data_IF_916638084705
#
_entry.id   IF_916638084705
#
_cell.length_a   1.000
_cell.length_b   1.000
_cell.length_c   1.000
_cell.angle_alpha   90.00
_cell.angle_beta   90.00
_cell.angle_gamma   90.00
#
_symmetry.space_group_name_H-M   'P 1'
#
loop_
_entity.id
_entity.type
_entity.pdbx_description
1 polymer ?
#
# COMPACT_ATOMS: atom_id res chain seq x y z
N UNK A 1 2.38 -70.41 -10.64
CA UNK A 1 3.56 -70.08 -10.33
C UNK A 1 4.36 -69.49 -11.20
N UNK A 2 4.61 -68.24 -11.57
CA UNK A 2 5.49 -67.63 -12.45
C UNK A 2 6.11 -66.45 -12.19
N UNK A 3 6.98 -65.62 -11.35
CA UNK A 3 6.90 -64.48 -11.08
C UNK A 3 8.09 -64.01 -11.84
N UNK A 4 7.80 -62.98 -12.82
CA UNK A 4 8.59 -62.28 -13.17
C UNK A 4 9.23 -60.64 -13.31
N UNK A 5 9.88 -60.81 -12.59
CA UNK A 5 10.71 -59.54 -12.07
C UNK A 5 11.06 -58.63 -13.18
N UNK A 6 10.58 -57.16 -13.41
CA UNK A 6 11.03 -56.73 -14.27
C UNK A 6 12.15 -55.63 -13.85
N UNK A 7 13.08 -55.63 -14.66
CA UNK A 7 14.03 -54.58 -14.62
C UNK A 7 13.87 -53.40 -14.99
N UNK A 8 14.75 -52.19 -14.92
CA UNK A 8 15.38 -51.08 -15.56
C UNK A 8 15.23 -49.90 -15.19
N UNK A 9 16.09 -49.23 -14.69
CA UNK A 9 16.87 -48.03 -15.02
C UNK A 9 15.84 -46.77 -14.34
N UNK A 10 16.41 -45.90 -13.87
CA UNK A 10 16.36 -44.89 -13.12
C UNK A 10 17.05 -43.78 -14.23
N UNK A 11 16.56 -42.97 -14.83
CA UNK A 11 16.30 -41.76 -15.56
C UNK A 11 16.83 -40.55 -14.44
N UNK A 12 18.33 -40.61 -14.03
CA UNK A 12 18.24 -38.87 -13.61
C UNK A 12 17.63 -37.68 -14.90
N UNK A 13 16.76 -36.16 -14.41
CA UNK A 13 16.40 -36.46 -15.43
C UNK A 13 17.18 -34.40 -14.42
N UNK A 14 18.39 -33.98 -15.18
CA UNK A 14 18.74 -32.93 -14.80
C UNK A 14 17.65 -31.46 -15.20
N UNK A 15 17.19 -30.83 -14.68
CA UNK A 15 16.72 -29.46 -14.98
C UNK A 15 17.54 -28.78 -15.09
N UNK A 16 17.60 -28.27 -16.36
CA UNK A 16 18.40 -26.77 -16.74
C UNK A 16 17.27 -25.55 -16.80
N UNK A 17 17.41 -24.84 -15.74
CA UNK A 17 16.25 -23.75 -15.95
C UNK A 17 17.15 -22.42 -15.94
N UNK A 18 17.32 -21.83 -17.84
CA UNK A 18 17.37 -21.21 -18.49
C UNK A 18 15.98 -20.02 -17.95
N UNK A 19 16.10 -18.81 -17.34
CA UNK A 19 14.84 -18.04 -17.24
C UNK A 19 15.72 -16.37 -17.47
N UNK A 20 15.67 -15.96 -18.57
CA UNK A 20 15.22 -14.80 -18.76
C UNK A 20 15.69 -13.53 -18.03
N UNK A 21 16.72 -12.86 -18.63
CA UNK A 21 16.97 -11.45 -17.99
C UNK A 21 15.60 -10.24 -18.22
N UNK A 22 15.09 -10.57 -17.23
CA UNK A 22 14.13 -8.84 -16.65
C UNK A 22 14.84 -7.63 -17.06
N UNK A 23 14.57 -6.28 -17.43
CA UNK A 23 14.82 -4.83 -17.91
C UNK A 23 14.88 -4.69 -16.23
N UNK A 24 15.76 -4.24 -15.31
CA UNK A 24 15.16 -3.73 -14.30
C UNK A 24 14.87 -2.26 -14.59
N UNK A 25 13.14 -1.83 -14.77
CA UNK A 25 12.34 -0.65 -14.46
C UNK A 25 13.20 -0.13 -13.63
N UNK A 26 14.15 1.24 -13.79
CA UNK A 26 14.20 2.30 -12.78
C UNK A 26 13.30 3.42 -12.91
N UNK A 27 12.39 3.43 -11.37
CA UNK A 27 11.92 4.86 -11.22
C UNK A 27 12.79 5.73 -10.74
N UNK A 28 13.28 6.66 -11.70
CA UNK A 28 13.72 7.72 -11.51
C UNK A 28 12.40 8.74 -11.12
N UNK A 29 12.41 9.31 -9.67
CA UNK A 29 11.99 10.79 -9.37
C UNK A 29 12.57 10.87 -8.17
N UNK A 30 12.94 11.86 -7.65
CA UNK A 30 13.64 12.03 -6.29
C UNK A 30 12.24 11.99 -5.30
N UNK A 31 12.44 11.38 -4.46
CA UNK A 31 11.55 11.33 -3.22
C UNK A 31 12.33 12.60 -2.07
N UNK A 32 11.51 13.44 -1.74
CA UNK A 32 12.03 13.95 -0.89
C UNK A 32 11.84 13.13 0.43
N UNK A 33 13.10 13.39 1.23
CA UNK A 33 13.24 11.90 2.37
C UNK A 33 12.79 12.59 3.61
N UNK A 34 11.28 12.57 3.99
CA UNK A 34 10.99 13.28 4.75
C UNK A 34 11.86 12.29 5.86
N UNK A 35 11.96 13.26 6.95
CA UNK A 35 12.60 12.90 8.22
C UNK A 35 12.45 11.22 8.68
N UNK A 36 13.04 10.68 9.26
CA UNK A 36 12.82 9.30 9.49
C UNK A 36 12.03 9.35 10.68
N UNK A 37 10.75 9.83 10.78
CA UNK A 37 9.68 9.46 12.25
C UNK A 37 9.21 8.27 12.16
N UNK A 38 9.67 7.28 13.11
CA UNK A 38 9.81 6.12 13.69
C UNK A 38 8.63 5.36 12.69
N UNK A 39 9.35 4.62 11.91
CA UNK A 39 8.46 3.26 10.99
C UNK A 39 6.92 2.99 11.12
N UNK A 40 5.86 4.46 10.70
CA UNK A 40 4.59 4.93 10.90
C UNK A 40 4.26 3.67 9.27
N UNK A 41 3.67 3.03 9.36
CA UNK A 41 2.86 1.88 8.37
C UNK A 41 2.11 3.00 7.88
N UNK A 42 2.41 3.91 7.02
CA UNK A 42 1.27 4.36 6.00
C UNK A 42 1.02 3.48 5.10
N UNK A 43 -0.85 3.89 4.96
CA UNK A 43 -1.37 3.49 3.70
C UNK A 43 -1.68 4.84 2.75
N UNK A 44 -2.11 4.00 1.47
CA UNK A 44 -2.46 5.35 0.38
C UNK A 44 -3.54 4.84 -0.23
N UNK A 45 -4.75 5.79 -0.80
CA UNK A 45 -5.69 5.67 -1.39
C UNK A 45 -6.35 6.26 -1.80
N UNK A 46 -7.37 6.47 -2.93
CA UNK A 46 -8.24 7.56 -3.53
C UNK A 46 -9.18 7.77 -2.79
N UNK A 47 -9.45 8.78 -2.01
CA UNK A 47 -10.43 9.86 -1.27
C UNK A 47 -11.71 9.29 -2.11
N UNK A 48 -13.00 8.54 -1.56
CA UNK A 48 -14.28 8.72 -2.38
C UNK A 48 -15.47 9.15 -2.00
N UNK A 49 -15.43 9.82 -0.19
CA UNK A 49 -16.28 9.91 0.22
C UNK A 49 -15.96 10.52 1.52
N UNK A 50 -16.34 11.62 2.14
CA UNK A 50 -16.17 12.24 2.86
C UNK A 50 -17.74 12.40 3.99
N UNK A 51 -17.54 11.73 5.48
CA UNK A 51 -18.59 12.32 6.36
C UNK A 51 -17.85 12.83 7.29
N UNK A 52 -19.07 13.02 8.24
CA UNK A 52 -19.00 13.82 9.80
C UNK A 52 -17.80 13.13 10.35
N UNK A 53 -17.28 11.72 10.99
CA UNK A 53 -16.47 11.09 11.63
C UNK A 53 -15.69 10.34 10.96
N UNK A 54 -15.93 10.16 9.49
CA UNK A 54 -15.04 8.94 8.74
C UNK A 54 -14.97 9.53 7.24
N UNK A 55 -14.12 8.72 6.88
CA UNK A 55 -13.55 8.84 5.17
C UNK A 55 -13.54 7.33 4.44
N UNK A 56 -14.13 7.55 3.15
CA UNK A 56 -13.58 6.25 2.23
C UNK A 56 -12.73 6.50 1.71
N UNK A 57 -12.00 5.67 2.06
CA UNK A 57 -10.39 5.97 1.29
C UNK A 57 -10.41 4.16 0.13
N UNK A 58 -10.24 4.07 -0.96
CA UNK A 58 -10.38 3.35 -1.58
C UNK A 58 -11.17 2.19 -1.91
N UNK A 59 -12.48 1.90 -1.31
CA UNK A 59 -13.63 1.65 -1.39
C UNK A 59 -13.51 1.38 0.62
N UNK A 60 -12.89 1.47 1.20
CA UNK A 60 -12.76 1.22 2.55
C UNK A 60 -13.47 1.82 2.89
N UNK A 61 -14.43 2.36 4.40
CA UNK A 61 -14.34 3.39 5.31
C UNK A 61 -13.80 2.86 6.62
N UNK A 62 -12.84 4.35 6.82
CA UNK A 62 -11.98 4.39 7.87
C UNK A 62 -12.63 5.29 9.16
N UNK A 63 -12.60 5.31 10.09
CA UNK A 63 -13.44 5.76 11.21
C UNK A 63 -11.74 7.17 11.66
N UNK A 64 -12.59 8.45 11.83
CA UNK A 64 -11.01 9.34 12.28
C UNK A 64 -11.07 10.19 13.34
N UNK A 65 -10.07 9.76 14.36
CA UNK A 65 -9.94 10.20 15.40
C UNK A 65 -10.04 11.77 15.57
N UNK A 66 -10.95 12.08 16.59
CA UNK A 66 -11.57 13.35 16.95
C UNK A 66 -10.45 14.36 16.89
N UNK A 67 -9.19 14.10 17.69
CA UNK A 67 -7.74 14.71 17.10
C UNK A 67 -6.61 14.65 16.14
N UNK A 68 -7.35 13.60 15.23
CA UNK A 68 -6.73 13.74 13.73
C UNK A 68 -5.69 14.68 13.25
N UNK A 69 -4.79 14.74 13.11
CA UNK A 69 -3.99 15.39 11.90
C UNK A 69 -4.38 15.33 11.05
N UNK A 70 -5.10 16.50 10.13
CA UNK A 70 -5.50 16.21 8.56
C UNK A 70 -4.56 17.55 8.23
N UNK A 71 -4.16 17.29 7.29
CA UNK A 71 -3.00 18.39 6.30
C UNK A 71 -3.17 17.82 5.14
N UNK A 72 -3.22 19.53 4.45
CA UNK A 72 -2.89 18.96 2.62
C UNK A 72 -1.36 18.79 2.24
N UNK A 73 -0.94 19.09 0.94
CA UNK A 73 -0.12 19.09 0.18
C UNK A 73 1.21 19.90 0.52
N UNK A 74 0.42 21.20 1.27
CA UNK A 74 1.16 22.20 1.75
C UNK A 74 1.84 22.10 3.38
N UNK A 75 1.38 20.79 3.53
CA UNK A 75 1.26 20.87 5.37
C UNK A 75 0.71 21.95 5.97
N UNK A 76 -0.98 22.34 5.43
CA UNK A 76 -1.51 23.32 6.44
C UNK A 76 -2.55 22.39 6.69
N UNK A 77 -3.11 22.12 7.81
CA UNK A 77 -3.94 21.58 8.92
C UNK A 77 -5.29 22.27 8.35
N UNK A 78 -6.56 20.81 7.54
CA UNK A 78 -7.20 20.88 7.31
C UNK A 78 -8.84 20.52 8.09
N UNK A 79 -9.80 20.47 8.21
CA UNK A 79 -11.18 19.94 8.97
C UNK A 79 -10.84 18.69 7.49
N UNK A 80 -11.55 17.93 8.42
CA UNK A 80 -11.95 16.45 7.84
C UNK A 80 -12.68 16.89 6.12
N UNK A 81 -14.17 18.16 6.43
CA UNK A 81 -14.63 18.21 5.66
C UNK A 81 -14.47 19.09 4.34
N UNK A 82 -13.14 19.83 4.37
CA UNK A 82 -12.21 20.32 3.12
C UNK A 82 -11.49 19.51 2.68
N UNK A 83 -11.56 17.71 2.86
CA UNK A 83 -10.62 16.96 2.38
C UNK A 83 -11.61 16.31 0.57
N UNK A 84 -10.61 16.87 -0.11
CA UNK A 84 -11.30 16.72 -1.50
C UNK A 84 -11.57 15.14 -1.69
N UNK A 85 -12.68 15.49 -2.62
CA UNK A 85 -13.20 13.68 -3.30
C UNK A 85 -12.01 13.71 -4.48
N UNK A 86 -11.66 12.08 -4.70
CA UNK A 86 -10.78 12.09 -5.62
C UNK A 86 -9.39 12.25 -6.04
N UNK A 87 -8.80 13.28 -4.70
CA UNK A 87 -8.13 12.88 -3.83
C UNK A 87 -7.01 12.13 -4.06
N UNK A 88 -5.67 11.51 -4.23
CA UNK A 88 -4.86 10.82 -3.54
C UNK A 88 -4.78 11.33 -1.69
N UNK A 89 -4.79 10.25 -0.62
CA UNK A 89 -5.02 10.51 0.60
C UNK A 89 -3.50 9.32 1.24
N UNK A 90 -2.80 9.77 1.74
CA UNK A 90 -1.76 8.70 2.40
C UNK A 90 -2.07 9.36 4.16
N UNK A 91 -1.94 8.31 4.45
CA UNK A 91 -3.02 8.23 6.27
C UNK A 91 -2.43 7.20 6.92
N UNK A 92 -1.97 7.39 8.44
CA UNK A 92 -1.77 5.79 9.05
C UNK A 92 -3.04 5.76 10.06
N UNK A 93 -3.14 4.30 10.37
CA UNK A 93 -3.67 4.12 11.30
C UNK A 93 -3.27 3.66 12.86
N UNK A 94 -3.61 4.44 13.81
CA UNK A 94 -3.91 4.16 15.13
C UNK A 94 -3.82 2.80 15.63
N UNK A 95 -3.34 2.57 16.86
CA UNK A 95 -3.94 1.00 17.12
C UNK A 95 -5.17 0.42 17.10
N UNK A 96 -6.03 1.24 16.86
CA UNK A 96 -7.66 1.18 17.03
C UNK A 96 -8.47 0.86 15.36
N UNK A 97 -7.11 1.40 14.54
CA UNK A 97 -7.58 1.05 13.16
C UNK A 97 -7.95 2.47 13.02
N UNK A 98 -8.08 3.45 13.39
CA UNK A 98 -8.83 4.81 13.38
C UNK A 98 -7.65 5.81 12.60
N UNK A 99 -8.04 6.57 11.76
CA UNK A 99 -7.16 7.98 11.39
C UNK A 99 -6.93 8.77 12.25
N UNK A 100 -5.40 8.76 12.67
CA UNK A 100 -4.50 9.98 13.75
C UNK A 100 -3.98 10.77 12.85
N UNK A 101 -3.61 10.58 11.75
CA UNK A 101 -2.71 10.85 10.84
C UNK A 101 -3.03 11.25 9.28
N UNK A 102 -3.35 12.22 8.79
CA UNK A 102 -3.26 12.32 7.19
C UNK A 102 -3.05 13.34 6.57
N UNK A 103 -2.38 13.04 5.36
CA UNK A 103 -2.16 13.96 4.42
C UNK A 103 -2.83 13.95 2.87
N UNK A 104 -3.37 14.77 2.37
CA UNK A 104 -4.20 15.08 1.12
C UNK A 104 -3.51 15.70 0.02
N UNK A 105 -3.30 15.21 -0.66
CA UNK A 105 -2.86 15.24 -2.09
C UNK A 105 -4.16 16.12 -2.97
N UNK A 106 -3.53 17.45 -3.47
CA UNK A 106 -4.68 18.06 -4.37
C UNK A 106 -5.21 16.95 -6.01
N UNK A 107 -6.26 17.03 -6.32
CA UNK A 107 -6.74 16.20 -7.51
C UNK A 107 -5.40 16.84 -8.57
N UNK A 108 -5.31 16.22 -9.33
CA UNK A 108 -4.55 16.43 -11.02
C UNK A 108 -5.58 16.76 -11.96
#
# INVERSE_FOLDING_TARGET
>A
MMNRARLRKGYAIAAFVLGIASPIVTPSVGGEQLPATKMMSFKIGTVDAVYTSSIRVSGTDYRVQSDAKIMDHKENEIPLEEVFLRSEAKFHLNKMGEIDLMVVMRPQ
#
